data_IF_313275455943
#
_entry.id   IF_313275455943
#
_cell.length_a   1.000
_cell.length_b   1.000
_cell.length_c   1.000
_cell.angle_alpha   90.00
_cell.angle_beta   90.00
_cell.angle_gamma   90.00
#
_symmetry.space_group_name_H-M   'P 1'
#
loop_
_entity.id
_entity.type
_entity.pdbx_description
1 polymer ?
#
# COMPACT_ATOMS: atom_id res chain seq x y z
N UNK A 1 21.24 8.16 4.52
CA UNK A 1 22.65 8.23 4.32
C UNK A 1 23.52 6.93 4.14
N UNK A 2 24.38 7.34 3.67
CA UNK A 2 25.44 6.13 2.95
C UNK A 2 26.26 6.01 4.38
N UNK A 3 26.84 4.50 4.72
CA UNK A 3 28.18 4.72 5.97
C UNK A 3 29.45 5.60 5.53
N UNK A 4 29.52 6.39 4.50
CA UNK A 4 30.83 7.08 3.87
C UNK A 4 29.91 8.54 4.17
N UNK A 5 28.96 8.65 4.02
CA UNK A 5 28.67 9.97 4.22
C UNK A 5 28.38 10.13 5.76
N UNK A 6 28.26 9.36 6.54
CA UNK A 6 28.44 9.48 8.25
C UNK A 6 29.59 9.49 8.89
N UNK A 7 31.42 8.52 8.24
CA UNK A 7 31.96 8.81 8.09
C UNK A 7 32.53 10.56 8.07
N UNK A 8 32.23 11.20 7.11
CA UNK A 8 32.32 12.82 6.96
C UNK A 8 31.13 13.61 7.91
N UNK A 9 30.54 12.84 8.37
CA UNK A 9 29.70 13.54 9.41
C UNK A 9 30.89 14.43 10.50
N UNK A 10 30.99 15.56 10.87
CA UNK A 10 31.76 16.15 11.79
C UNK A 10 31.34 16.03 13.51
N UNK A 11 29.60 15.39 13.85
CA UNK A 11 29.53 15.24 14.65
C UNK A 11 28.73 14.04 14.70
N UNK A 12 29.21 12.53 14.88
CA UNK A 12 28.81 11.66 15.24
C UNK A 12 28.22 10.80 16.91
N UNK A 13 26.76 10.69 17.12
CA UNK A 13 26.80 10.38 18.23
C UNK A 13 27.26 9.03 18.37
N UNK A 14 27.44 8.15 17.93
CA UNK A 14 27.83 6.12 17.94
C UNK A 14 29.06 5.78 18.06
N UNK A 15 29.89 5.86 18.81
CA UNK A 15 30.79 5.60 19.54
C UNK A 15 31.77 4.27 18.38
N UNK A 16 31.05 3.66 18.07
CA UNK A 16 31.83 2.91 16.60
C UNK A 16 32.40 4.10 15.68
N UNK A 17 31.32 5.08 15.21
CA UNK A 17 31.74 5.79 14.18
C UNK A 17 33.44 6.60 14.29
N UNK A 18 33.37 7.08 16.04
CA UNK A 18 33.99 7.77 16.50
C UNK A 18 35.60 6.64 16.58
N UNK A 19 35.53 5.03 16.81
CA UNK A 19 36.81 4.53 16.85
C UNK A 19 37.22 4.35 15.29
N UNK A 20 36.31 4.12 14.48
CA UNK A 20 36.57 4.08 12.99
C UNK A 20 37.50 5.12 12.77
N UNK A 21 36.84 6.34 13.19
CA UNK A 21 37.52 7.53 12.67
C UNK A 21 39.37 7.69 13.37
N UNK A 22 39.03 7.65 14.48
CA UNK A 22 40.52 7.65 14.99
C UNK A 22 41.43 6.13 14.77
N UNK A 23 40.85 5.29 14.00
CA UNK A 23 41.63 4.32 13.54
C UNK A 23 42.37 4.74 12.10
N UNK A 24 41.24 5.28 11.45
CA UNK A 24 41.64 5.89 10.09
C UNK A 24 42.81 6.58 10.18
N UNK A 25 42.51 8.08 10.61
CA UNK A 25 43.12 8.74 11.18
C UNK A 25 44.86 8.24 11.48
N UNK A 26 44.71 7.10 12.61
CA UNK A 26 46.19 6.70 12.82
C UNK A 26 47.17 5.75 11.99
N UNK A 27 46.21 5.21 11.18
CA UNK A 27 46.65 4.19 10.18
C UNK A 27 46.53 4.98 8.84
N UNK A 28 46.66 6.37 8.54
CA UNK A 28 46.72 6.39 6.90
C UNK A 28 45.72 5.79 6.02
N UNK A 29 44.77 5.58 6.29
CA UNK A 29 43.63 4.68 5.29
C UNK A 29 42.54 5.13 5.05
N UNK A 30 42.16 5.35 3.42
CA UNK A 30 41.48 5.55 2.65
C UNK A 30 40.33 4.75 2.37
N UNK A 31 39.13 4.74 2.46
CA UNK A 31 37.63 4.23 2.11
C UNK A 31 36.90 4.10 1.00
N UNK A 32 37.04 3.04 0.15
CA UNK A 32 36.59 2.82 -1.31
C UNK A 32 35.21 2.32 -0.93
N UNK A 33 34.41 2.29 -1.51
CA UNK A 33 33.07 1.76 -2.19
C UNK A 33 33.40 0.84 -3.49
N UNK A 34 33.60 -0.72 -3.11
CA UNK A 34 33.45 -1.73 -3.72
C UNK A 34 31.65 -2.47 -4.43
N UNK A 35 31.57 -3.05 -5.46
CA UNK A 35 30.45 -3.44 -5.72
C UNK A 35 30.18 -4.50 -5.31
N UNK A 36 29.21 -4.85 -4.79
CA UNK A 36 28.82 -6.45 -4.12
C UNK A 36 28.72 -7.56 -5.48
N UNK A 37 28.95 -8.40 -4.89
CA UNK A 37 28.62 -9.77 -5.91
C UNK A 37 29.37 -9.79 -7.03
N UNK A 38 30.56 -9.28 -7.07
CA UNK A 38 31.32 -9.15 -8.81
C UNK A 38 32.47 -10.05 -8.88
N UNK A 39 32.79 -10.93 -7.70
CA UNK A 39 33.97 -11.88 -7.28
C UNK A 39 34.86 -11.47 -6.91
N UNK A 40 34.82 -10.44 -6.45
CA UNK A 40 36.27 -9.74 -5.73
C UNK A 40 36.72 -10.39 -4.05
N UNK A 41 37.09 -11.57 -4.45
CA UNK A 41 37.17 -12.52 -3.23
C UNK A 41 37.88 -12.07 -1.09
N UNK A 42 38.22 -10.59 -1.80
CA UNK A 42 38.36 -10.18 -0.42
C UNK A 42 36.90 -9.77 -0.05
N UNK A 43 35.94 -8.80 -0.77
CA UNK A 43 34.86 -8.29 -0.20
C UNK A 43 33.65 -9.63 -0.31
N UNK A 44 33.63 -11.26 -0.97
CA UNK A 44 32.99 -12.32 -1.02
C UNK A 44 33.38 -13.04 -0.06
N UNK A 45 34.80 -13.02 0.87
CA UNK A 45 35.10 -13.68 2.06
C UNK A 45 34.52 -13.03 3.21
N UNK A 46 34.44 -11.74 3.20
CA UNK A 46 34.00 -11.00 4.27
C UNK A 46 32.75 -10.80 4.44
N UNK A 47 31.80 -11.00 3.15
CA UNK A 47 30.13 -11.21 3.09
C UNK A 47 29.72 -12.53 3.58
N UNK A 48 30.76 -13.46 3.11
CA UNK A 48 30.97 -15.13 3.75
C UNK A 48 30.75 -14.83 5.48
N UNK A 49 32.06 -14.20 6.33
CA UNK A 49 32.02 -14.18 7.65
C UNK A 49 30.82 -13.60 8.13
N UNK A 50 30.47 -12.49 7.86
CA UNK A 50 29.10 -11.86 7.84
C UNK A 50 27.88 -12.49 7.56
N UNK A 51 28.03 -13.22 7.33
CA UNK A 51 26.56 -14.18 7.12
C UNK A 51 26.72 -15.28 8.04
N UNK A 52 28.15 -16.13 7.95
CA UNK A 52 28.18 -16.86 9.09
C UNK A 52 27.73 -16.59 10.79
N UNK A 53 28.69 -15.34 11.10
CA UNK A 53 28.31 -14.19 12.00
C UNK A 53 26.90 -14.26 12.46
N UNK A 54 25.78 -13.93 11.78
CA UNK A 54 24.23 -13.78 12.00
C UNK A 54 23.98 -15.30 12.28
N UNK A 55 24.30 -16.25 12.24
CA UNK A 55 24.30 -17.73 12.41
C UNK A 55 24.29 -17.80 14.63
N UNK A 56 25.12 -17.23 14.77
CA UNK A 56 26.08 -17.10 16.42
C UNK A 56 24.91 -17.31 17.10
N UNK A 57 24.69 -17.63 18.32
CA UNK A 57 23.91 -17.10 19.48
C UNK A 57 24.05 -16.42 20.28
N UNK A 58 25.39 -15.95 20.71
CA UNK A 58 26.04 -14.81 21.34
C UNK A 58 26.20 -13.76 20.33
N UNK A 59 25.91 -12.46 20.80
CA UNK A 59 26.33 -11.27 20.50
C UNK A 59 27.51 -10.72 20.94
N UNK A 60 28.55 -10.80 19.78
CA UNK A 60 29.66 -10.40 20.71
C UNK A 60 30.04 -8.45 20.79
N UNK A 61 29.16 -7.78 20.26
CA UNK A 61 29.12 -6.40 20.27
C UNK A 61 27.49 -5.79 20.59
N UNK A 62 27.18 -5.27 21.67
CA UNK A 62 25.72 -4.59 21.78
C UNK A 62 26.10 -3.06 21.25
N UNK A 63 25.30 -2.68 19.94
CA UNK A 63 25.63 -1.63 19.34
C UNK A 63 24.43 -0.34 19.76
N UNK A 64 23.24 -0.86 20.84
CA UNK A 64 22.03 -0.85 21.33
C UNK A 64 21.44 -0.60 20.09
N UNK A 65 20.14 -0.53 20.64
CA UNK A 65 18.85 -0.54 19.47
C UNK A 65 18.51 0.84 18.55
N UNK A 66 18.60 0.35 17.15
CA UNK A 66 18.20 1.78 16.29
C UNK A 66 16.82 1.88 16.34
N UNK A 67 17.02 3.17 15.90
CA UNK A 67 15.47 4.06 16.00
C UNK A 67 14.79 3.54 14.82
N UNK A 68 15.42 3.29 14.15
CA UNK A 68 14.59 1.94 12.87
C UNK A 68 13.50 1.26 13.51
N UNK A 69 14.84 -0.14 14.06
CA UNK A 69 14.14 -0.98 15.26
C UNK A 69 12.69 -0.38 15.88
N UNK A 70 13.03 1.15 16.37
CA UNK A 70 12.03 1.59 17.17
C UNK A 70 10.65 1.71 16.44
N UNK A 71 10.88 2.56 15.58
CA UNK A 71 10.11 3.21 14.42
C UNK A 71 9.17 1.71 14.31
N UNK A 72 9.73 0.78 13.54
CA UNK A 72 9.40 -0.63 13.09
C UNK A 72 8.45 -1.33 14.00
N UNK A 73 9.02 -1.19 15.04
CA UNK A 73 7.96 -1.78 16.46
C UNK A 73 6.71 -1.16 16.66
N UNK A 74 6.91 0.32 17.11
CA UNK A 74 5.68 1.34 16.87
C UNK A 74 5.05 0.92 15.77
N UNK A 75 4.93 0.84 14.57
CA UNK A 75 4.63 0.62 13.41
C UNK A 75 3.39 -0.05 13.40
N UNK A 76 4.24 -1.64 13.70
CA UNK A 76 4.11 -2.78 13.95
C UNK A 76 2.61 -2.95 15.03
N UNK A 77 2.67 -2.15 16.02
CA UNK A 77 1.78 -1.58 17.08
C UNK A 77 0.48 -1.37 17.20
N UNK A 78 0.91 -0.02 16.89
CA UNK A 78 -0.34 1.01 16.00
C UNK A 78 -1.22 0.29 14.71
N UNK A 79 -0.69 -0.84 13.91
CA UNK A 79 -1.29 -1.55 12.76
C UNK A 79 -2.13 -2.82 13.26
N UNK A 80 -1.50 -3.50 14.75
CA UNK A 80 -2.19 -4.36 15.21
C UNK A 80 -3.38 -3.96 15.86
N UNK A 81 -3.14 -2.80 16.76
CA UNK A 81 -4.48 -2.23 17.61
C UNK A 81 -5.48 -1.35 16.21
N UNK A 82 -4.77 -0.94 15.54
CA UNK A 82 -6.05 -0.68 14.12
C UNK A 82 -7.00 -1.37 13.65
N UNK A 83 -6.19 -2.62 13.20
CA UNK A 83 -6.36 -4.24 12.61
C UNK A 83 -7.82 -4.32 13.46
N UNK A 84 -7.27 -4.66 15.00
CA UNK A 84 -8.56 -5.09 15.95
C UNK A 84 -9.65 -4.12 15.94
N UNK A 85 -9.28 -3.18 16.35
CA UNK A 85 -10.50 -2.03 16.07
C UNK A 85 -11.73 -1.92 15.21
N UNK A 86 -10.99 -2.06 13.93
CA UNK A 86 -11.83 -2.92 12.68
C UNK A 86 -12.15 -3.57 12.67
N UNK A 87 -11.94 -4.64 13.16
CA UNK A 87 -12.47 -5.89 13.19
C UNK A 87 -13.64 -5.89 14.08
N UNK A 88 -13.82 -5.37 15.11
CA UNK A 88 -14.66 -5.16 16.41
C UNK A 88 -15.46 -3.25 15.98
N UNK A 89 -15.36 -2.88 15.13
CA UNK A 89 -16.37 -1.89 14.34
C UNK A 89 -17.67 -2.46 13.84
N UNK A 90 -18.23 -2.05 14.23
CA UNK A 90 -20.21 -2.15 14.26
C UNK A 90 -20.99 -1.39 13.17
N UNK A 91 -19.70 0.02 12.77
CA UNK A 91 -19.36 0.80 11.98
C UNK A 91 -18.69 0.68 10.72
N UNK A 92 -19.18 0.68 9.12
CA UNK A 92 -18.83 0.71 7.78
C UNK A 92 -18.24 -0.71 7.76
N UNK A 93 -19.32 -1.48 7.66
CA UNK A 93 -19.46 -3.00 7.42
C UNK A 93 -19.09 -3.08 6.26
N UNK A 94 -19.69 -2.59 5.43
CA UNK A 94 -19.30 -2.18 3.93
C UNK A 94 -18.17 -1.54 3.55
N UNK A 95 -17.42 -1.07 3.85
CA UNK A 95 -16.20 -0.74 3.51
C UNK A 95 -14.60 -2.05 4.14
N UNK A 96 -15.68 -2.56 5.10
CA UNK A 96 -14.92 -3.61 5.97
C UNK A 96 -14.55 -5.14 5.15
N UNK A 97 -15.96 -5.08 4.36
CA UNK A 97 -15.90 -6.19 3.59
C UNK A 97 -15.26 -5.74 1.94
N UNK A 98 -14.89 -4.86 1.64
CA UNK A 98 -14.17 -4.55 0.65
C UNK A 98 -12.44 -3.84 1.44
N UNK A 99 -12.16 -4.11 2.53
CA UNK A 99 -10.80 -3.97 2.93
C UNK A 99 -11.00 -4.78 4.34
N UNK A 100 -10.51 -5.85 4.70
CA UNK A 100 -10.83 -6.41 5.67
C UNK A 100 -9.95 -6.28 6.84
N UNK A 101 -8.44 -6.05 6.03
CA UNK A 101 -7.27 -6.06 6.49
C UNK A 101 -6.67 -4.35 6.42
N UNK A 102 -6.15 -3.47 7.73
CA UNK A 102 -5.97 -2.25 7.79
C UNK A 102 -4.11 -1.80 6.73
N UNK A 103 -4.44 -1.27 6.47
CA UNK A 103 -2.59 -1.43 5.72
C UNK A 103 -2.65 0.16 5.58
N UNK A 104 -0.92 0.28 5.70
CA UNK A 104 -0.35 1.79 5.48
C UNK A 104 -0.32 2.34 4.10
N UNK A 105 -0.19 1.37 2.92
CA UNK A 105 -0.58 1.56 1.49
C UNK A 105 -1.51 3.38 1.28
N UNK A 106 -1.38 3.79 0.61
CA UNK A 106 -2.28 5.26 0.47
C UNK A 106 -3.45 3.79 -0.76
N UNK A 107 -4.44 4.19 -0.19
CA UNK A 107 -5.96 3.71 -1.42
C UNK A 107 -5.98 5.15 -2.13
N UNK A 108 -5.83 4.73 -3.58
CA UNK A 108 -6.12 5.32 -4.70
C UNK A 108 -7.81 5.53 -4.44
N UNK A 109 -8.30 7.06 -4.65
CA UNK A 109 -9.40 7.17 -4.48
C UNK A 109 -9.66 8.87 -4.92
N UNK A 110 -10.77 8.92 -6.33
CA UNK A 110 -11.21 9.82 -6.59
C UNK A 110 -12.46 10.36 -5.58
N UNK A 111 -13.08 11.46 -5.62
CA UNK A 111 -14.19 11.84 -5.01
C UNK A 111 -15.77 10.99 -5.23
N UNK A 112 -15.38 10.52 -6.51
CA UNK A 112 -16.49 9.53 -6.69
C UNK A 112 -16.47 8.09 -6.07
N UNK A 113 -15.22 7.52 -6.38
CA UNK A 113 -14.74 6.05 -5.67
C UNK A 113 -14.32 6.08 -4.20
N UNK A 114 -14.57 7.29 -3.41
CA UNK A 114 -14.73 7.40 -2.32
C UNK A 114 -16.07 7.86 -1.43
N UNK A 115 -17.10 8.22 -2.33
CA UNK A 115 -18.52 8.15 -1.81
C UNK A 115 -18.75 7.08 -1.95
N UNK A 116 -18.70 5.90 -3.23
CA UNK A 116 -18.99 4.68 -3.29
C UNK A 116 -18.19 3.37 -2.15
N UNK A 117 -17.34 3.77 -1.77
CA UNK A 117 -16.55 2.96 -0.79
C UNK A 117 -17.14 3.49 0.95
N UNK A 118 -17.08 4.71 0.87
CA UNK A 118 -17.62 5.41 1.97
C UNK A 118 -19.28 5.17 2.46
N UNK A 119 -19.65 4.89 1.23
CA UNK A 119 -21.44 4.94 1.48
C UNK A 119 -21.87 6.23 1.70
N UNK A 120 -21.26 7.46 1.23
CA UNK A 120 -21.77 8.95 1.89
C UNK A 120 -22.34 9.74 0.40
N UNK A 121 -22.51 8.87 -0.48
CA UNK A 121 -23.13 9.65 -1.92
C UNK A 121 -24.42 9.89 -2.08
N UNK A 122 -25.06 9.77 -3.13
CA UNK A 122 -26.84 9.89 -3.08
C UNK A 122 -27.02 8.49 -3.10
N UNK A 123 -26.85 7.72 -2.40
CA UNK A 123 -27.81 6.72 -1.63
C UNK A 123 -28.81 6.26 -0.61
N UNK A 124 -30.01 6.09 -0.92
CA UNK A 124 -31.02 6.43 -0.24
C UNK A 124 -30.89 6.19 1.38
N UNK A 125 -30.18 5.31 1.32
CA UNK A 125 -29.70 3.99 2.89
C UNK A 125 -29.36 5.24 3.75
N UNK A 126 -28.20 6.34 2.79
CA UNK A 126 -27.42 7.55 3.44
C UNK A 126 -28.01 8.63 4.15
N UNK A 127 -28.81 8.74 2.69
CA UNK A 127 -29.92 10.46 2.68
C UNK A 127 -30.73 9.91 3.81
N UNK A 128 -31.37 8.92 3.65
CA UNK A 128 -32.62 8.63 5.35
C UNK A 128 -32.11 8.59 6.61
N UNK A 129 -30.78 8.37 7.10
CA UNK A 129 -30.44 8.31 7.86
C UNK A 129 -29.52 9.79 8.53
N UNK A 130 -29.12 9.91 7.52
CA UNK A 130 -28.57 11.84 7.50
C UNK A 130 -29.40 13.09 7.38
N UNK A 131 -30.23 12.97 6.52
CA UNK A 131 -31.26 14.00 6.08
C UNK A 131 -32.43 13.92 6.34
N UNK A 132 -33.43 14.40 7.36
CA UNK A 132 -34.67 14.50 7.76
C UNK A 132 -35.81 14.22 6.80
N UNK A 133 -36.88 13.23 6.84
CA UNK A 133 -37.53 13.28 5.45
C UNK A 133 -37.64 12.39 4.40
N UNK A 134 -36.16 12.02 4.39
CA UNK A 134 -36.12 10.99 3.33
C UNK A 134 -36.36 9.42 3.00
N UNK A 135 -37.27 8.43 2.34
CA UNK A 135 -37.67 7.56 2.19
C UNK A 135 -36.27 6.63 2.10
N UNK A 136 -36.21 5.44 3.09
CA UNK A 136 -34.88 4.14 2.33
C UNK A 136 -35.27 3.08 1.38
N UNK A 137 -36.40 3.35 0.73
CA UNK A 137 -37.03 2.41 0.07
C UNK A 137 -36.74 2.93 -1.53
N UNK A 138 -36.03 1.37 -2.02
CA UNK A 138 -36.26 1.44 -3.57
C UNK A 138 -37.36 1.66 -3.96
N UNK A 139 -37.25 2.29 -5.27
CA UNK A 139 -38.25 2.23 -6.03
C UNK A 139 -38.93 0.76 -6.79
N UNK A 140 -37.53 -0.54 -6.35
CA UNK A 140 -37.95 -2.03 -6.98
C UNK A 140 -38.60 -2.91 -5.41
N UNK A 141 -39.24 -2.29 -4.35
CA UNK A 141 -39.67 -3.40 -3.69
C UNK A 141 -39.25 -4.20 -2.71
N UNK A 142 -38.09 -4.52 -3.02
CA UNK A 142 -37.25 -5.68 -2.51
C UNK A 142 -36.19 -4.87 -1.24
N UNK A 143 -36.68 -5.42 0.01
CA UNK A 143 -35.83 -5.31 1.16
C UNK A 143 -34.48 -4.73 1.38
N UNK A 144 -33.94 -3.54 1.91
CA UNK A 144 -33.11 -2.42 2.19
C UNK A 144 -32.35 -2.48 1.20
N UNK A 145 -32.05 -1.66 0.83
CA UNK A 145 -30.97 -1.61 -0.17
C UNK A 145 -29.83 -1.04 0.50
N UNK A 146 -29.00 -2.21 0.73
CA UNK A 146 -27.57 -2.10 0.99
C UNK A 146 -26.88 -1.82 -0.18
N UNK A 147 -25.32 -1.08 -0.04
CA UNK A 147 -24.74 -0.77 -0.74
C UNK A 147 -23.94 -1.82 -1.73
N UNK A 148 -24.43 -2.81 -1.58
CA UNK A 148 -24.05 -4.52 -2.39
C UNK A 148 -24.82 -4.35 -3.55
N UNK A 149 -26.49 -4.03 -3.20
CA UNK A 149 -27.49 -4.02 -4.18
C UNK A 149 -26.87 -2.82 -5.31
N UNK A 150 -26.88 -1.90 -4.53
CA UNK A 150 -26.56 -0.70 -5.96
C UNK A 150 -25.40 -0.77 -6.23
N UNK A 151 -24.21 -1.37 -5.92
CA UNK A 151 -22.92 -1.27 -6.66
C UNK A 151 -23.18 -2.63 -7.53
N UNK A 152 -23.94 -3.73 -7.46
CA UNK A 152 -23.88 -4.98 -8.07
C UNK A 152 -24.69 -4.76 -9.52
N UNK A 153 -25.77 -3.79 -9.48
CA UNK A 153 -26.74 -3.18 -10.25
C UNK A 153 -26.08 -1.93 -11.01
N UNK A 154 -24.98 -1.18 -10.37
CA UNK A 154 -23.89 -0.21 -11.28
C UNK A 154 -22.94 -0.52 -12.25
N UNK A 155 -22.63 -1.58 -11.62
CA UNK A 155 -21.30 -2.46 -12.45
C UNK A 155 -22.72 -3.67 -13.46
N UNK A 156 -23.73 -4.02 -13.24
CA UNK A 156 -24.25 -4.88 -14.15
C UNK A 156 -24.75 -3.68 -15.35
N UNK A 157 -25.16 -2.07 -15.08
CA UNK A 157 -25.84 -1.36 -15.54
C UNK A 157 -24.46 -0.41 -16.27
N UNK A 158 -23.14 -0.70 -16.14
CA UNK A 158 -22.27 -0.23 -16.72
C UNK A 158 -21.40 -1.53 -17.66
N UNK A 159 -21.82 -2.83 -17.37
CA UNK A 159 -21.62 -3.71 -18.35
C UNK A 159 -22.64 -3.71 -19.40
N UNK A 160 -23.61 -3.62 -19.35
CA UNK A 160 -25.02 -3.68 -20.24
C UNK A 160 -24.77 -2.22 -21.05
N UNK A 161 -24.52 -1.26 -20.74
CA UNK A 161 -23.76 -0.30 -21.30
C UNK A 161 -23.04 -0.52 -22.32
N UNK A 162 -21.92 -0.86 -21.61
CA UNK A 162 -20.59 -1.04 -22.70
C UNK A 162 -20.92 -2.16 -23.74
N UNK A 163 -21.51 -3.06 -23.15
CA UNK A 163 -22.02 -4.43 -23.92
C UNK A 163 -22.80 -3.48 -25.38
N UNK A 164 -24.20 -3.06 -24.84
CA UNK A 164 -24.76 -2.08 -25.88
C UNK A 164 -23.76 -0.90 -26.81
N UNK A 165 -23.03 -0.58 -26.35
CA UNK A 165 -22.10 0.40 -27.18
C UNK A 165 -21.20 -0.58 -28.07
N UNK A 166 -20.95 -1.72 -27.31
CA UNK A 166 -20.02 -2.71 -28.49
C UNK A 166 -20.83 -3.36 -29.52
N UNK A 167 -21.91 -3.55 -29.32
CA UNK A 167 -23.52 -4.32 -30.29
C UNK A 167 -23.42 -2.54 -30.99
N UNK A 168 -23.88 -1.62 -30.83
CA UNK A 168 -24.18 -0.44 -31.57
C UNK A 168 -22.80 -0.07 -33.00
N UNK A 169 -21.47 -0.47 -32.27
CA UNK A 169 -20.49 -0.06 -33.06
C UNK A 169 -20.09 -1.22 -33.95
N UNK A 170 -20.34 -2.24 -33.52
CA UNK A 170 -20.29 -3.78 -34.62
C UNK A 170 -21.39 -3.64 -35.92
N UNK A 171 -22.53 -3.54 -35.37
CA UNK A 171 -23.52 -2.83 -36.08
C UNK A 171 -23.50 -1.89 -37.11
N UNK A 172 -22.95 -0.66 -36.59
CA UNK A 172 -22.51 0.08 -37.18
C UNK A 172 -21.48 0.02 -38.14
N UNK A 173 -20.36 -0.64 -37.84
CA UNK A 173 -19.83 -1.20 -38.96
C UNK A 173 -20.40 -2.30 -40.26
N UNK A 174 -20.41 -3.41 -39.63
CA UNK A 174 -21.72 -4.29 -40.74
C UNK A 174 -22.17 -3.40 -41.43
N UNK A 175 -23.35 -2.66 -40.79
CA UNK A 175 -24.01 -1.56 -42.33
C UNK A 175 -23.02 -1.12 -42.97
N UNK A 176 -21.83 0.03 -42.65
CA UNK A 176 -20.82 0.20 -43.39
C UNK A 176 -20.60 -1.01 -44.53
N UNK A 177 -19.93 -2.07 -44.04
CA UNK A 177 -19.80 -3.05 -45.21
C UNK A 177 -20.34 -3.42 -46.09
N UNK A 178 -21.88 -3.51 -45.59
CA UNK A 178 -22.78 -4.21 -46.33
C UNK A 178 -23.33 -2.81 -47.27
N UNK A 179 -23.07 -1.69 -47.32
CA UNK A 179 -23.49 -0.69 -48.03
C UNK A 179 -22.67 -0.03 -48.53
N UNK A 180 -21.02 -0.30 -48.32
CA UNK A 180 -19.97 -0.23 -49.91
C UNK A 180 -20.33 -0.90 -50.56
N UNK A 181 -21.15 -2.06 -50.88
CA UNK A 181 -20.90 -3.13 -52.24
C UNK A 181 -22.29 -3.06 -52.65
N UNK A 182 -23.06 -1.87 -52.59
CA UNK A 182 -24.24 -1.42 -53.93
C UNK A 182 -23.77 0.24 -53.95
N UNK A 183 -22.70 0.87 -54.04
CA UNK A 183 -22.42 1.80 -55.12
C UNK A 183 -21.26 1.34 -55.98
#
# INVERSE_FOLDING_TARGET
>A
MSVLKSLEAVNNRFQLIRDIKTISQNLNCSFHWVKAHVGTYGNERADCLAEEATCKEDVDVSLGIPKSLINLKIRNQILKLWQLRWENSQQSRFTFGLFPTTDLRRCFGDFFINQILTGHGCFPAYQSRVFFGKDSNCMCNTDMNTISMDVLSLVKLGITFFLLTLLLWAFWILFKMVNQERA
#
